data_IF_989770342115
#
_entry.id   IF_989770342115
#
_cell.length_a   1.000
_cell.length_b   1.000
_cell.length_c   1.000
_cell.angle_alpha   90.00
_cell.angle_beta   90.00
_cell.angle_gamma   90.00
#
_symmetry.space_group_name_H-M   'P 1'
#
loop_
_entity.id
_entity.type
_entity.pdbx_description
1 polymer ?
#
# COMPACT_ATOMS: atom_id res chain seq x y z
N UNK A 1 13.36 4.51 -3.16
CA UNK A 1 11.84 4.98 -2.66
C UNK A 1 10.88 3.79 -3.11
N UNK A 2 9.68 3.52 -1.94
CA UNK A 2 9.11 2.85 -2.47
C UNK A 2 7.81 2.98 -3.38
N UNK A 3 7.62 2.32 -5.02
CA UNK A 3 6.93 2.53 -6.04
C UNK A 3 5.26 3.15 -5.41
N UNK A 4 4.73 3.43 -5.40
CA UNK A 4 3.26 3.71 -5.30
C UNK A 4 2.95 3.15 -6.65
N UNK A 5 1.31 2.72 -6.70
CA UNK A 5 0.18 2.75 -7.87
C UNK A 5 0.31 4.32 -8.23
N UNK A 6 0.06 4.42 -9.65
CA UNK A 6 -0.07 5.52 -10.43
C UNK A 6 -1.32 6.54 -9.63
N UNK A 7 -2.36 5.68 -9.78
CA UNK A 7 -3.37 6.39 -8.82
C UNK A 7 -3.39 7.20 -7.45
N UNK A 8 -2.62 6.03 -6.88
CA UNK A 8 -2.09 7.34 -5.43
C UNK A 8 -0.84 8.11 -5.75
N UNK A 9 -0.44 8.19 -6.52
CA UNK A 9 1.26 9.18 -7.14
C UNK A 9 -0.21 10.23 -7.67
N UNK A 10 -1.03 10.25 -8.82
CA UNK A 10 -2.21 11.08 -8.96
C UNK A 10 -2.96 11.74 -7.78
N UNK A 11 -3.88 11.22 -6.58
CA UNK A 11 -4.20 11.64 -5.60
C UNK A 11 -3.36 12.45 -4.88
N UNK A 12 -1.89 11.94 -4.29
CA UNK A 12 -1.28 12.64 -3.94
C UNK A 12 -0.67 14.01 -4.31
N UNK A 13 -0.78 14.23 -5.71
CA UNK A 13 -0.29 15.44 -6.62
C UNK A 13 -1.93 16.03 -6.75
N UNK A 14 -2.86 15.81 -6.34
CA UNK A 14 -4.38 16.45 -6.10
C UNK A 14 -4.27 16.68 -4.42
N UNK A 15 -3.20 16.80 -3.78
CA UNK A 15 -3.34 17.14 -2.23
C UNK A 15 -4.52 16.62 -1.48
N UNK A 16 -4.71 15.08 -2.03
CA UNK A 16 -5.31 14.10 -0.98
C UNK A 16 -6.83 14.68 -1.20
N UNK A 17 -7.31 15.18 -2.04
CA UNK A 17 -9.08 15.82 -1.84
C UNK A 17 -10.03 14.53 -2.75
N UNK A 18 -10.70 14.65 -1.53
CA UNK A 18 -11.78 13.75 -1.51
C UNK A 18 -12.86 13.83 -2.78
N UNK A 19 -12.70 15.21 -2.93
CA UNK A 19 -13.52 15.25 -4.52
C UNK A 19 -12.87 15.21 -5.54
N UNK A 20 -11.55 14.61 -5.93
CA UNK A 20 -10.67 14.12 -6.65
C UNK A 20 -10.10 12.97 -6.80
N UNK A 21 -10.93 12.15 -5.89
CA UNK A 21 -10.31 10.35 -6.17
C UNK A 21 -10.37 9.74 -7.53
N UNK A 22 -9.00 9.32 -7.47
CA UNK A 22 -8.31 8.56 -9.20
C UNK A 22 -9.68 7.69 -9.26
N UNK A 23 -9.64 7.72 -10.63
CA UNK A 23 -10.97 6.72 -11.02
C UNK A 23 -10.04 5.39 -11.80
N UNK A 24 -9.91 3.91 -11.27
CA UNK A 24 -9.48 2.71 -11.51
C UNK A 24 -9.72 2.25 -13.05
N UNK A 25 -8.83 2.45 -14.15
CA UNK A 25 -9.52 2.08 -14.89
C UNK A 25 -9.79 0.16 -15.27
N UNK A 26 -8.60 -0.13 -14.70
CA UNK A 26 -7.92 -1.59 -14.79
C UNK A 26 -7.98 -1.69 -13.60
N UNK A 27 -9.21 -2.52 -12.90
CA UNK A 27 -9.33 -2.86 -11.32
C UNK A 27 -8.12 -4.33 -11.63
N UNK A 28 -7.96 -5.09 -12.51
CA UNK A 28 -7.04 -5.99 -12.32
C UNK A 28 -5.35 -5.06 -12.68
N UNK A 29 -5.14 -4.34 -13.36
CA UNK A 29 -3.90 -3.41 -13.35
C UNK A 29 -3.60 -2.98 -12.25
N UNK A 30 -4.33 -2.19 -11.53
CA UNK A 30 -4.53 -1.48 -10.44
C UNK A 30 -4.18 -3.03 -9.09
N UNK A 31 -4.78 -3.83 -8.72
CA UNK A 31 -4.59 -4.67 -8.29
C UNK A 31 -3.59 -5.43 -8.42
N UNK A 32 -2.73 -5.57 -9.78
CA UNK A 32 -0.84 -5.87 -9.53
C UNK A 32 -0.25 -5.08 -8.89
N UNK A 33 -0.21 -3.47 -9.26
CA UNK A 33 0.53 -2.58 -8.75
C UNK A 33 -0.01 -2.40 -6.85
N UNK A 34 -1.24 -2.47 -6.43
CA UNK A 34 -1.24 -2.14 -5.31
C UNK A 34 -0.77 -3.35 -4.16
N UNK A 35 -0.89 -4.56 -4.36
CA UNK A 35 -0.22 -5.47 -4.46
C UNK A 35 1.32 -5.31 -3.62
N UNK A 36 1.34 -5.21 -5.06
CA UNK A 36 2.80 -5.17 -5.27
C UNK A 36 3.66 -4.09 -3.75
N UNK A 37 3.19 -2.96 -3.95
CA UNK A 37 3.16 -1.80 -3.39
C UNK A 37 2.63 -1.75 -1.50
N UNK A 38 1.50 -3.05 -1.75
CA UNK A 38 1.47 -3.27 -0.12
C UNK A 38 2.88 -4.44 0.67
N UNK A 39 3.08 -5.13 -0.22
CA UNK A 39 3.93 -6.50 -0.43
C UNK A 39 5.27 -5.45 0.36
N UNK A 40 5.32 -4.75 -0.18
CA UNK A 40 6.87 -3.56 -0.16
C UNK A 40 6.61 -2.80 1.60
N UNK A 41 5.52 -2.43 2.07
CA UNK A 41 5.04 -1.90 3.14
C UNK A 41 5.10 -3.06 4.36
N UNK A 42 5.31 -4.72 4.44
CA UNK A 42 4.55 -5.48 5.39
C UNK A 42 6.55 -6.00 5.98
N UNK A 43 6.35 -6.09 7.69
CA UNK A 43 7.59 -6.49 7.94
C UNK A 43 8.22 -7.78 7.40
N UNK A 44 9.10 -7.32 7.14
CA UNK A 44 10.58 -8.59 6.59
C UNK A 44 9.98 -10.04 6.74
N UNK A 45 9.46 -10.33 8.43
CA UNK A 45 8.90 -11.92 8.77
C UNK A 45 7.38 -12.00 8.12
N UNK A 46 6.88 -10.91 7.39
CA UNK A 46 5.73 -11.41 6.65
C UNK A 46 5.64 -11.61 5.38
N UNK A 47 6.81 -11.37 4.40
CA UNK A 47 7.16 -11.52 3.34
C UNK A 47 7.57 -12.51 2.95
N UNK A 48 8.79 -12.97 3.58
CA UNK A 48 9.68 -14.40 3.09
C UNK A 48 10.34 -14.23 2.28
N UNK A 49 11.09 -15.45 1.46
CA UNK A 49 12.50 -14.72 0.18
C UNK A 49 11.67 -14.86 -0.91
N UNK A 50 9.97 -14.93 -1.33
CA UNK A 50 9.56 -14.93 -2.44
C UNK A 50 8.82 -13.71 -2.68
N UNK A 51 8.26 -13.06 -1.80
CA UNK A 51 7.73 -11.69 -2.09
C UNK A 51 5.80 -12.23 -2.22
N UNK A 52 5.62 -13.24 -1.95
CA UNK A 52 4.76 -13.79 -2.52
C UNK A 52 2.92 -13.22 -2.07
N UNK A 53 2.07 -13.17 -2.68
CA UNK A 53 0.52 -12.58 -2.59
C UNK A 53 -0.12 -13.70 -1.90
N UNK A 54 -0.95 -13.79 -0.82
CA UNK A 54 -0.95 -12.73 0.50
C UNK A 54 0.52 -13.02 1.19
N UNK A 55 0.68 -11.83 1.80
CA UNK A 55 2.33 -11.47 2.84
C UNK A 55 1.64 -12.88 4.01
N UNK A 56 2.56 -13.49 4.80
CA UNK A 56 2.09 -14.26 5.91
C UNK A 56 1.48 -13.62 6.71
N UNK A 57 0.48 -14.55 7.75
CA UNK A 57 -0.51 -13.37 8.87
C UNK A 57 0.68 -14.32 10.02
N UNK A 58 1.79 -14.02 10.08
CA UNK A 58 2.48 -13.75 11.44
C UNK A 58 2.18 -12.78 11.89
N UNK A 59 2.81 -12.76 13.46
CA UNK A 59 3.14 -11.62 14.03
C UNK A 59 4.50 -11.20 13.87
N UNK A 60 5.22 -9.89 13.93
CA UNK A 60 6.44 -9.86 13.70
C UNK A 60 7.05 -9.49 14.92
N UNK A 61 8.23 -10.05 15.29
CA UNK A 61 8.91 -10.07 16.46
C UNK A 61 8.80 -8.55 17.53
N UNK A 62 9.36 -7.66 16.40
CA UNK A 62 9.41 -6.09 17.33
C UNK A 62 8.34 -5.54 16.66
N UNK A 63 7.74 -4.67 17.79
CA UNK A 63 6.82 -3.81 17.00
C UNK A 63 7.38 -2.45 16.02
N UNK A 64 8.79 -2.22 16.31
CA UNK A 64 9.12 -1.42 14.96
C UNK A 64 9.31 -1.42 13.28
N UNK A 65 9.27 -2.80 13.18
CA UNK A 65 8.92 -3.22 11.96
C UNK A 65 7.77 -2.95 11.49
N UNK A 66 6.63 -2.38 12.03
CA UNK A 66 5.40 -1.52 11.54
C UNK A 66 5.93 -0.01 11.56
N UNK A 67 7.05 0.50 11.48
CA UNK A 67 7.46 1.89 11.27
C UNK A 67 6.87 2.50 10.04
N UNK A 68 6.99 1.80 9.06
CA UNK A 68 6.87 2.43 7.06
C UNK A 68 5.20 2.68 7.31
N UNK A 69 4.34 2.09 7.85
CA UNK A 69 2.75 2.06 8.10
C UNK A 69 2.04 2.13 9.68
N UNK A 70 3.18 2.73 10.21
CA UNK A 70 2.01 2.92 11.60
C UNK A 70 2.51 4.56 11.80
N UNK A 71 2.96 5.10 10.84
CA UNK A 71 2.86 6.75 11.01
C UNK A 71 1.98 7.01 9.65
N UNK A 72 1.00 8.45 9.60
CA UNK A 72 0.14 8.74 8.79
C UNK A 72 0.59 8.90 7.56
N UNK A 73 1.53 8.82 7.06
CA UNK A 73 2.09 9.48 5.89
C UNK A 73 1.67 8.80 4.09
N UNK A 74 2.22 9.20 2.88
CA UNK A 74 2.30 8.76 1.59
C UNK A 74 2.67 6.79 1.94
N UNK A 75 2.74 6.47 3.23
CA UNK A 75 3.03 4.72 3.49
C UNK A 75 2.55 4.18 4.29
N UNK A 76 1.46 4.95 4.86
CA UNK A 76 0.49 4.65 6.49
C UNK A 76 -0.77 4.07 6.00
N UNK A 77 -1.02 3.31 6.73
CA UNK A 77 -2.03 2.25 7.11
C UNK A 77 -3.50 3.11 6.41
N UNK A 78 -3.74 4.41 6.88
CA UNK A 78 -4.69 5.20 5.99
C UNK A 78 -4.40 4.73 4.85
N UNK A 79 -3.37 5.30 3.97
CA UNK A 79 -3.60 5.22 3.06
C UNK A 79 -4.00 3.71 1.90
N UNK A 80 -3.25 2.73 2.47
CA UNK A 80 -3.58 1.19 1.97
C UNK A 80 -4.86 1.33 2.05
N UNK A 81 -5.76 1.44 2.93
CA UNK A 81 -7.15 1.45 3.38
C UNK A 81 -7.95 2.06 2.83
N UNK A 82 -7.73 3.98 2.07
CA UNK A 82 -8.36 4.31 1.34
C UNK A 82 -8.07 3.84 -0.37
N UNK A 83 -7.52 3.69 -0.53
CA UNK A 83 -7.12 2.40 -1.88
C UNK A 83 -7.20 1.21 -2.20
N UNK A 84 -7.70 0.43 -1.01
CA UNK A 84 -8.47 -0.62 -1.31
C UNK A 84 -9.39 0.01 -1.89
N UNK A 85 -10.23 1.15 -1.13
CA UNK A 85 -11.89 1.37 -1.50
C UNK A 85 -12.04 1.57 -2.85
N UNK A 86 -10.71 1.97 -3.71
CA UNK A 86 -10.92 2.36 -4.94
C UNK A 86 -10.98 0.90 -5.91
N UNK A 87 -10.91 -0.11 -5.46
CA UNK A 87 -10.73 -1.54 -6.10
C UNK A 87 -12.04 -2.49 -5.04
#
# INVERSE_FOLDING_TARGET
>A
AKEHPEEIKMWLRASWSYEKLPRVKSTQQYAVGWKRWWISLQPPSRIGYTNTWPPARCQPAEDEEWDSVRRGGPNGMFLAVISLAWW
#
